data_IF_285144605765
#
_entry.id   IF_285144605765
#
_cell.length_a   1.000
_cell.length_b   1.000
_cell.length_c   1.000
_cell.angle_alpha   90.00
_cell.angle_beta   90.00
_cell.angle_gamma   90.00
#
_symmetry.space_group_name_H-M   'P 1'
#
loop_
_entity.id
_entity.type
_entity.pdbx_description
1 polymer ?
#
# COMPACT_ATOMS: atom_id res chain seq x y z
N UNK A 1 2.58 17.72 14.76
CA UNK A 1 3.75 17.69 13.29
C UNK A 1 2.49 18.07 12.24
N UNK A 2 3.69 18.80 11.19
CA UNK A 2 2.76 18.82 9.88
C UNK A 2 3.46 17.90 9.10
N UNK A 3 3.06 17.23 8.82
CA UNK A 3 3.74 15.70 7.95
C UNK A 3 3.28 16.02 6.22
N UNK A 4 4.45 16.10 5.95
CA UNK A 4 3.90 15.80 4.27
C UNK A 4 3.94 14.53 3.36
N UNK A 5 3.10 13.59 2.66
CA UNK A 5 3.61 12.98 2.36
C UNK A 5 3.49 12.56 0.79
N UNK A 6 4.40 12.09 0.13
CA UNK A 6 4.45 12.12 -1.30
C UNK A 6 4.32 10.48 -1.61
N UNK A 7 3.43 10.43 -2.41
CA UNK A 7 2.80 9.21 -3.21
C UNK A 7 2.37 9.39 -4.49
N UNK A 8 2.39 8.34 -5.15
CA UNK A 8 2.08 8.84 -6.80
C UNK A 8 0.75 8.33 -6.75
N UNK A 9 -0.21 7.35 -6.01
CA UNK A 9 -1.23 7.40 -5.88
C UNK A 9 -2.02 7.82 -4.42
N UNK A 10 -3.13 7.88 -4.54
CA UNK A 10 -3.86 7.89 -3.29
C UNK A 10 -5.47 6.69 -3.23
N UNK A 11 -6.04 6.59 -2.25
CA UNK A 11 -7.05 5.56 -2.11
C UNK A 11 -8.11 5.27 -3.48
N UNK A 12 -8.68 6.78 -3.93
CA UNK A 12 -9.45 6.92 -4.59
C UNK A 12 -8.74 6.15 -6.43
N UNK A 13 -7.40 6.43 -6.46
CA UNK A 13 -6.87 6.06 -7.48
C UNK A 13 -7.64 4.54 -8.11
N UNK A 14 -7.34 4.23 -9.48
CA UNK A 14 -7.82 3.12 -9.76
C UNK A 14 -7.30 1.73 -9.45
N UNK A 15 -5.92 2.11 -9.54
CA UNK A 15 -5.37 1.14 -9.40
C UNK A 15 -4.62 0.92 -7.80
N UNK A 16 -5.49 1.99 -6.87
CA UNK A 16 -4.80 1.60 -5.88
C UNK A 16 -4.75 0.22 -4.80
N UNK A 17 -3.93 -0.24 -3.82
CA UNK A 17 -3.49 -1.28 -3.45
C UNK A 17 -3.35 -1.15 -2.04
N UNK A 18 -2.63 -2.25 -1.28
CA UNK A 18 -1.82 -2.54 0.30
C UNK A 18 -1.32 -1.08 0.16
N UNK A 19 -0.62 -0.69 -0.57
CA UNK A 19 0.32 0.42 0.09
C UNK A 19 -0.25 1.92 0.36
N UNK A 20 -1.43 1.91 -0.28
CA UNK A 20 -2.57 3.25 -0.36
C UNK A 20 -3.15 3.09 0.95
N UNK A 21 -3.61 1.77 1.52
CA UNK A 21 -4.35 1.20 2.70
C UNK A 21 -3.47 1.60 3.66
N UNK A 22 -2.31 1.39 3.76
CA UNK A 22 -1.11 1.68 5.08
C UNK A 22 -1.14 3.12 5.21
N UNK A 23 -1.00 4.24 3.59
CA UNK A 23 -0.62 5.82 3.30
C UNK A 23 -2.22 6.07 4.86
N UNK A 24 -3.52 5.52 3.85
CA UNK A 24 -4.21 6.32 4.54
C UNK A 24 -4.89 5.82 5.75
N UNK A 25 -4.45 5.04 6.28
CA UNK A 25 -4.77 4.21 7.66
C UNK A 25 -4.31 5.00 8.48
N UNK A 26 -2.57 5.27 8.55
CA UNK A 26 -1.70 6.13 8.53
C UNK A 26 -2.05 7.64 9.06
N UNK A 27 -2.57 8.22 7.98
CA UNK A 27 -2.71 9.29 7.42
C UNK A 27 -3.88 10.03 8.66
N UNK A 28 -4.72 8.98 8.80
CA UNK A 28 -6.40 9.30 9.20
C UNK A 28 -5.66 9.32 10.79
N UNK A 29 -5.11 8.83 11.43
CA UNK A 29 -5.13 8.68 12.58
C UNK A 29 -4.14 9.37 13.07
N UNK A 30 -2.92 9.83 12.66
CA UNK A 30 -2.22 10.84 13.11
C UNK A 30 -2.97 12.10 12.67
N UNK A 31 -3.83 11.98 11.91
CA UNK A 31 -5.35 13.62 12.20
C UNK A 31 -5.63 13.75 12.85
N UNK A 32 -6.18 12.53 13.41
CA UNK A 32 -7.43 12.32 14.47
C UNK A 32 -6.32 12.67 15.69
N UNK A 33 -5.05 12.63 15.63
CA UNK A 33 -4.02 12.77 17.03
C UNK A 33 -3.82 14.11 16.72
N UNK A 34 -4.10 14.96 15.95
CA UNK A 34 -3.88 16.23 16.24
C UNK A 34 -2.89 16.35 15.16
N UNK A 35 -2.57 16.05 14.27
CA UNK A 35 -0.72 16.42 13.48
C UNK A 35 -1.96 17.00 12.00
N UNK A 36 -1.29 17.61 11.42
CA UNK A 36 -1.35 18.32 10.27
C UNK A 36 -0.82 17.78 8.58
N UNK A 37 -1.81 16.22 8.52
CA UNK A 37 -0.90 15.34 7.39
C UNK A 37 -1.85 15.91 5.81
N UNK A 38 -0.69 16.39 5.30
CA UNK A 38 -0.64 16.52 3.45
C UNK A 38 -0.72 15.16 2.83
N UNK A 39 -1.34 14.68 2.25
CA UNK A 39 -1.17 14.04 0.67
C UNK A 39 -0.78 14.24 -0.68
N UNK A 40 0.18 14.28 -1.02
CA UNK A 40 0.58 14.87 -2.15
C UNK A 40 0.83 13.77 -3.36
N UNK A 41 0.07 13.37 -4.49
CA UNK A 41 -0.08 12.75 -5.51
C UNK A 41 -0.57 12.76 -6.69
N UNK A 42 -0.89 12.58 -7.61
CA UNK A 42 -1.13 12.30 -9.15
C UNK A 42 -2.54 12.49 -9.18
N UNK A 43 -2.93 13.21 -10.35
CA UNK A 43 -4.33 13.63 -10.22
C UNK A 43 -5.35 12.51 -10.83
N UNK A 44 -6.59 12.66 -10.64
CA UNK A 44 -6.97 11.17 -10.33
C UNK A 44 -8.72 11.71 -11.70
N UNK A 45 -9.12 11.19 -12.23
CA UNK A 45 -10.00 11.33 -13.32
C UNK A 45 -10.90 11.80 -12.29
N UNK A 46 -12.36 13.09 -12.33
CA UNK A 46 -13.09 12.80 -11.48
C UNK A 46 -13.20 12.98 -9.65
N UNK A 47 -12.17 13.18 -9.79
CA UNK A 47 -11.41 13.93 -8.10
C UNK A 47 -10.87 15.39 -8.18
N UNK A 48 -11.11 16.31 -7.38
CA UNK A 48 -11.06 17.49 -7.04
C UNK A 48 -9.71 17.62 -6.59
N UNK A 49 -8.82 18.65 -7.19
CA UNK A 49 -7.07 18.99 -7.08
C UNK A 49 -6.96 18.87 -5.62
N UNK A 50 -7.75 19.66 -4.47
CA UNK A 50 -7.61 19.50 -3.28
C UNK A 50 -8.69 18.52 -2.38
N UNK A 51 -9.00 17.79 -1.59
CA UNK A 51 -10.21 16.88 -0.59
C UNK A 51 -9.55 16.51 0.05
N UNK A 52 -10.49 16.83 1.61
CA UNK A 52 -10.19 16.90 2.66
C UNK A 52 -11.18 15.91 3.67
N UNK A 53 -11.85 15.51 2.51
CA UNK A 53 -12.80 14.29 3.04
C UNK A 53 -12.08 13.03 3.64
N UNK A 54 -11.20 12.68 3.19
CA UNK A 54 -10.54 11.42 4.11
C UNK A 54 -9.84 11.49 5.57
N UNK A 55 -10.22 12.84 6.10
CA UNK A 55 -9.66 13.79 7.29
C UNK A 55 -8.59 13.96 7.60
N UNK A 56 -7.79 14.12 6.16
CA UNK A 56 -6.62 14.63 5.95
C UNK A 56 -6.41 15.60 4.34
N UNK A 57 -5.69 15.98 4.09
CA UNK A 57 -5.45 16.91 2.95
C UNK A 57 -4.84 16.14 2.30
N UNK A 58 -5.57 16.16 1.17
CA UNK A 58 -4.88 15.03 -0.15
C UNK A 58 -4.87 16.66 -1.26
N UNK A 59 -3.88 16.57 -1.57
CA UNK A 59 -3.30 17.20 -3.34
C UNK A 59 -2.70 16.81 -4.29
N UNK A 60 -3.80 16.53 -4.98
CA UNK A 60 -3.53 16.07 -6.71
C UNK A 60 -2.69 16.99 -7.42
N UNK A 61 -1.79 16.43 -7.86
CA UNK A 61 -0.97 17.29 -9.04
C UNK A 61 -0.40 16.39 -10.06
N UNK A 62 -0.78 16.63 -11.21
CA UNK A 62 0.32 15.77 -11.96
C UNK A 62 -0.52 14.80 -12.87
N UNK A 63 0.23 14.20 -13.37
CA UNK A 63 -0.40 12.81 -14.55
C UNK A 63 0.81 11.85 -14.17
N UNK A 64 -0.04 10.31 -14.10
CA UNK A 64 1.28 9.04 -13.34
C UNK A 64 2.83 9.71 -13.49
N UNK A 65 3.42 10.11 -14.46
CA UNK A 65 4.55 10.63 -14.66
C UNK A 65 4.75 12.14 -14.55
N UNK A 66 4.12 13.26 -14.31
CA UNK A 66 4.02 14.56 -13.72
C UNK A 66 4.03 14.69 -12.60
N UNK A 67 3.69 13.76 -11.74
CA UNK A 67 3.60 13.99 -10.18
C UNK A 67 5.02 14.20 -9.55
N UNK A 68 5.83 13.72 -10.24
CA UNK A 68 7.31 13.68 -9.61
C UNK A 68 7.93 14.94 -9.69
N UNK A 69 7.72 15.51 -11.31
CA UNK A 69 8.11 16.74 -11.07
C UNK A 69 7.23 17.86 -10.56
N UNK A 70 5.88 17.68 -10.23
CA UNK A 70 5.01 18.32 -9.30
C UNK A 70 5.30 18.27 -7.63
N UNK A 71 5.60 17.38 -7.64
CA UNK A 71 6.30 17.25 -5.89
C UNK A 71 7.45 17.46 -5.50
N UNK A 72 8.43 17.72 -6.90
CA UNK A 72 9.50 18.37 -6.51
C UNK A 72 9.78 19.73 -6.25
N UNK A 73 8.59 20.19 -7.22
CA UNK A 73 8.07 21.83 -7.18
C UNK A 73 7.82 22.30 -6.27
N UNK A 74 6.58 21.30 -5.32
CA UNK A 74 6.07 21.83 -4.25
C UNK A 74 6.78 21.90 -3.20
N UNK A 75 8.01 20.69 -2.90
CA UNK A 75 8.58 20.42 -1.96
C UNK A 75 9.82 21.62 -1.38
N UNK A 76 9.90 22.28 -3.18
CA UNK A 76 11.05 23.01 -2.95
C UNK A 76 10.34 24.42 -2.47
N UNK A 77 8.95 24.57 -3.21
CA UNK A 77 8.13 26.21 -2.21
C UNK A 77 7.80 25.94 -1.18
N UNK A 78 7.46 24.39 -0.57
CA UNK A 78 6.91 24.65 0.78
C UNK A 78 7.09 23.56 1.62
N UNK A 79 8.65 23.05 1.25
CA UNK A 79 9.50 22.30 1.74
C UNK A 79 9.02 22.17 3.66
N UNK A 80 9.82 23.49 3.70
CA UNK A 80 10.29 24.39 5.15
C UNK A 80 9.00 24.62 5.94
N UNK A 81 7.54 24.16 5.44
CA UNK A 81 6.37 24.10 5.80
C UNK A 81 5.94 22.91 6.86
N UNK A 82 6.83 21.90 6.47
CA UNK A 82 6.75 20.65 7.36
C UNK A 82 7.79 20.33 8.04
N UNK A 83 7.15 19.72 9.17
CA UNK A 83 8.42 19.01 9.89
C UNK A 83 8.59 17.46 9.36
N UNK A 84 8.43 16.83 8.48
CA UNK A 84 9.16 15.60 8.24
C UNK A 84 7.87 15.50 6.74
N UNK A 85 8.93 15.64 6.13
CA UNK A 85 8.80 14.75 4.76
C UNK A 85 8.97 13.07 4.73
N UNK A 86 7.50 12.58 4.45
CA UNK A 86 7.73 11.10 3.79
C UNK A 86 8.02 10.72 2.13
N UNK A 87 8.78 9.87 1.69
CA UNK A 87 9.15 9.85 0.42
C UNK A 87 8.59 8.35 0.43
N UNK A 88 7.42 7.75 0.23
CA UNK A 88 6.87 6.41 -0.76
C UNK A 88 7.03 6.35 -1.74
N UNK A 89 8.14 5.04 -1.93
CA UNK A 89 9.07 4.89 -3.03
C UNK A 89 8.08 3.04 -3.97
N UNK A 90 7.19 3.19 -4.53
CA UNK A 90 6.79 2.38 -5.46
C UNK A 90 7.03 1.91 -6.44
N UNK A 91 8.26 2.22 -7.02
CA UNK A 91 8.69 2.00 -8.02
C UNK A 91 10.12 2.94 -7.79
N UNK A 92 9.32 4.08 -8.44
CA UNK A 92 10.48 5.27 -8.95
C UNK A 92 10.17 6.31 -7.26
N UNK A 93 11.18 6.43 -6.89
CA UNK A 93 11.18 7.64 -5.54
C UNK A 93 10.98 9.10 -6.08
N UNK A 94 10.80 10.22 -4.86
CA UNK A 94 10.16 11.56 -5.65
C UNK A 94 11.88 12.03 -5.16
N UNK A 95 12.81 11.12 -4.51
CA UNK A 95 13.46 12.16 -4.95
C UNK A 95 13.66 13.24 -3.21
N UNK A 96 12.85 13.27 -2.55
CA UNK A 96 12.86 14.40 -1.63
C UNK A 96 13.61 14.87 -0.58
N UNK A 97 15.01 13.97 -0.18
CA UNK A 97 15.84 14.17 -0.21
C UNK A 97 16.59 15.35 -0.39
N UNK A 98 16.49 15.35 -1.78
CA UNK A 98 17.68 15.95 -2.72
C UNK A 98 17.33 17.52 -3.00
N UNK A 99 15.33 17.69 -2.44
CA UNK A 99 14.83 18.99 -2.66
C UNK A 99 14.17 20.12 -1.37
N UNK A 100 14.42 18.86 -0.06
CA UNK A 100 13.72 19.17 1.42
C UNK A 100 13.97 20.19 1.66
N UNK A 101 15.88 20.71 1.33
CA UNK A 101 16.17 21.68 2.25
C UNK A 101 16.94 21.17 3.60
N UNK A 102 16.23 21.57 4.53
CA UNK A 102 16.63 21.07 6.17
C UNK A 102 15.76 20.37 6.55
N UNK A 103 14.68 20.25 5.76
CA UNK A 103 13.61 19.68 6.18
C UNK A 103 13.76 18.02 6.31
N UNK A 104 13.46 17.27 7.13
CA UNK A 104 13.91 15.90 7.38
C UNK A 104 13.34 15.06 6.50
N UNK A 105 14.06 14.05 6.11
CA UNK A 105 13.22 13.40 5.24
C UNK A 105 13.05 11.30 5.16
N UNK A 106 12.01 10.61 5.61
CA UNK A 106 11.88 9.55 5.99
C UNK A 106 11.04 8.76 4.53
N UNK A 107 12.09 7.75 4.09
CA UNK A 107 11.03 6.46 3.11
C UNK A 107 10.41 5.88 3.10
N UNK A 108 9.65 5.22 3.03
CA UNK A 108 8.23 4.48 2.78
C UNK A 108 8.73 3.71 1.82
N UNK A 109 9.35 2.05 1.51
CA UNK A 109 9.72 1.46 0.67
C UNK A 109 8.47 0.44 1.10
N UNK A 110 7.45 -0.21 0.42
CA UNK A 110 6.62 -1.52 0.53
C UNK A 110 7.79 -2.65 0.01
N UNK A 111 7.72 -2.88 -1.25
CA UNK A 111 8.65 -3.75 -1.63
C UNK A 111 9.55 -2.92 -2.68
N UNK A 112 10.47 -3.53 -3.25
CA UNK A 112 11.72 -2.84 -4.44
C UNK A 112 10.40 -3.89 -5.57
N UNK A 113 10.75 -3.33 -6.37
CA UNK A 113 10.31 -3.48 -8.02
C UNK A 113 10.81 -5.26 -8.22
N UNK A 114 12.20 -4.93 -8.70
CA UNK A 114 12.95 -6.15 -9.14
C UNK A 114 12.26 -6.36 -10.17
N UNK A 115 11.70 -7.84 -10.51
CA UNK A 115 10.68 -8.79 -11.40
C UNK A 115 9.67 -8.13 -11.86
N UNK A 116 9.17 -7.31 -11.11
CA UNK A 116 7.86 -6.52 -11.47
C UNK A 116 8.03 -5.55 -12.52
N UNK A 117 9.56 -5.24 -12.80
CA UNK A 117 9.57 -4.72 -14.24
C UNK A 117 9.65 -5.24 -15.60
N UNK A 118 9.49 -6.36 -15.70
CA UNK A 118 9.44 -7.33 -16.81
C UNK A 118 7.80 -7.51 -17.23
N UNK A 119 6.50 -7.81 -15.93
CA UNK A 119 5.67 -7.64 -16.11
C UNK A 119 5.02 -6.59 -16.48
N UNK A 120 5.16 -5.52 -15.81
CA UNK A 120 4.67 -3.40 -16.34
C UNK A 120 5.14 -3.13 -17.21
N UNK A 121 6.72 -3.41 -18.22
CA UNK A 121 7.19 -2.22 -18.95
C UNK A 121 7.87 -3.48 -20.53
N UNK A 122 8.20 -2.75 -21.03
CA UNK A 122 8.77 -3.51 -22.61
C UNK A 122 9.86 -4.11 -22.08
N UNK A 123 10.58 -5.24 -22.71
CA UNK A 123 11.75 -5.84 -22.02
C UNK A 123 12.86 -4.86 -22.06
N UNK A 124 13.24 -3.67 -22.91
CA UNK A 124 14.34 -3.00 -23.22
C UNK A 124 14.33 -2.17 -21.33
N UNK A 125 12.94 -1.45 -21.52
CA UNK A 125 12.41 -0.93 -20.07
C UNK A 125 13.00 -1.51 -18.82
N UNK A 126 12.59 -2.72 -19.02
CA UNK A 126 12.33 -3.68 -17.70
C UNK A 126 13.76 -3.93 -17.63
N UNK A 127 14.59 -4.23 -18.63
CA UNK A 127 15.87 -4.26 -18.32
C UNK A 127 16.77 -3.39 -17.94
N UNK A 128 16.61 -1.83 -18.12
CA UNK A 128 17.28 -0.62 -17.74
C UNK A 128 16.22 -0.08 -16.04
N UNK A 129 15.28 -0.26 -16.19
CA UNK A 129 14.80 -0.22 -14.93
C UNK A 129 15.07 -1.40 -14.02
N UNK A 130 15.11 -2.79 -13.93
CA UNK A 130 15.53 -3.68 -12.93
C UNK A 130 17.26 -3.10 -13.04
N UNK A 131 17.93 -3.42 -13.68
CA UNK A 131 19.88 -3.42 -13.37
C UNK A 131 20.24 -1.92 -13.24
N UNK A 132 19.80 -0.85 -13.76
CA UNK A 132 20.34 0.20 -14.16
C UNK A 132 19.37 1.28 -13.10
N UNK A 133 18.43 1.38 -12.88
CA UNK A 133 17.56 2.90 -12.30
C UNK A 133 16.93 2.42 -11.10
N UNK A 134 16.42 1.18 -10.96
CA UNK A 134 16.09 0.81 -9.32
C UNK A 134 17.47 0.81 -8.19
N UNK A 135 18.61 0.04 -8.83
CA UNK A 135 19.73 0.32 -7.84
C UNK A 135 20.31 1.18 -7.61
N UNK A 136 20.26 2.36 -8.63
CA UNK A 136 21.05 3.79 -8.61
C UNK A 136 19.73 4.46 -7.58
N UNK A 137 18.73 4.49 -7.89
CA UNK A 137 17.52 5.06 -7.09
C UNK A 137 17.90 4.68 -5.60
N UNK A 138 17.46 3.60 -5.62
CA UNK A 138 17.76 2.65 -3.99
C UNK A 138 19.05 3.60 -3.10
N UNK A 139 20.14 3.23 -4.17
CA UNK A 139 21.53 3.60 -3.44
C UNK A 139 21.40 5.00 -3.08
N UNK A 140 20.53 6.14 -3.51
CA UNK A 140 20.62 7.11 -2.76
C UNK A 140 19.74 7.25 -2.03
N UNK A 141 19.32 6.55 -1.57
CA UNK A 141 19.03 6.42 0.29
C UNK A 141 19.52 5.39 1.00
N UNK A 142 20.52 5.52 0.68
CA UNK A 142 21.40 4.50 1.70
C UNK A 142 21.60 4.92 3.03
N UNK A 143 21.55 6.19 3.76
CA UNK A 143 21.80 7.28 5.01
C UNK A 143 20.16 7.41 5.32
N UNK A 144 19.12 7.55 4.63
CA UNK A 144 18.25 8.13 4.51
C UNK A 144 17.62 7.21 5.67
N UNK A 145 16.75 7.47 6.81
CA UNK A 145 15.74 6.51 7.57
C UNK A 145 14.89 5.95 6.53
N UNK A 146 14.57 4.94 6.47
CA UNK A 146 13.78 3.80 5.30
C UNK A 146 12.89 3.24 6.26
N UNK A 147 11.10 2.94 6.37
CA UNK A 147 10.55 2.28 6.88
C UNK A 147 10.00 1.51 5.47
N UNK A 148 9.73 0.05 6.43
CA UNK A 148 9.75 -1.16 5.09
C UNK A 148 8.80 -2.25 6.00
N UNK A 149 7.71 -2.86 5.53
CA UNK A 149 6.56 -3.63 5.74
C UNK A 149 7.02 -5.21 6.08
N UNK A 150 7.93 -5.45 5.53
CA UNK A 150 8.81 -6.78 5.95
C UNK A 150 10.20 -7.06 6.11
N UNK A 151 10.52 -8.08 6.29
CA UNK A 151 11.75 -8.67 7.13
C UNK A 151 12.70 -8.79 5.50
N UNK A 152 11.66 -9.73 4.75
CA UNK A 152 11.87 -9.79 3.11
C UNK A 152 12.36 -8.70 2.39
N UNK A 153 11.62 -7.45 2.70
CA UNK A 153 11.86 -6.13 1.97
C UNK A 153 12.58 -5.58 2.47
N UNK A 154 13.15 -5.39 3.91
CA UNK A 154 14.22 -5.09 4.39
C UNK A 154 15.46 -5.81 3.78
N UNK A 155 15.92 -7.04 4.06
CA UNK A 155 16.64 -7.49 3.41
C UNK A 155 17.13 -7.14 1.77
N UNK A 156 16.04 -7.01 0.93
CA UNK A 156 15.94 -7.23 -0.61
C UNK A 156 16.99 -5.37 -0.71
N UNK A 157 16.21 -4.41 0.50
CA UNK A 157 16.78 -3.09 1.03
C UNK A 157 18.06 -3.17 0.97
N UNK A 158 18.43 -3.65 1.93
CA UNK A 158 19.73 -3.94 2.49
C UNK A 158 20.58 -4.35 1.23
N UNK A 159 20.49 -5.14 0.14
CA UNK A 159 21.42 -5.73 -0.83
C UNK A 159 21.61 -5.00 -2.11
N UNK A 160 20.46 -3.59 -1.94
CA UNK A 160 20.41 -2.32 -2.22
C UNK A 160 21.78 -1.17 -1.54
N UNK A 161 22.07 -0.95 -0.43
CA UNK A 161 23.25 -0.52 0.62
C UNK A 161 22.05 0.63 1.31
N UNK A 162 20.83 0.32 1.69
CA UNK A 162 20.30 1.17 2.72
C UNK A 162 20.76 0.68 3.87
N UNK A 163 20.96 1.47 4.76
CA UNK A 163 21.94 1.12 6.38
C UNK A 163 20.62 1.63 7.46
N UNK A 164 19.93 2.08 6.86
CA UNK A 164 18.94 2.80 8.30
C UNK A 164 17.52 2.39 8.12
N UNK A 165 17.17 1.26 8.00
CA UNK A 165 15.85 -0.08 7.67
C UNK A 165 14.96 -0.08 9.14
N UNK A 166 13.87 0.03 9.09
CA UNK A 166 13.08 -0.19 10.46
C UNK A 166 12.15 -0.87 9.75
N UNK A 167 11.33 -1.80 10.24
CA UNK A 167 10.59 -2.67 10.02
C UNK A 167 9.38 -2.72 10.87
N UNK A 168 7.68 -2.08 9.77
CA UNK A 168 6.71 -1.88 10.36
C UNK A 168 5.69 -2.30 9.82
N UNK A 169 5.23 -3.46 10.36
CA UNK A 169 4.44 -4.53 9.48
C UNK A 169 3.12 -3.67 9.08
N UNK A 170 2.52 -4.43 7.90
CA UNK A 170 0.57 -3.63 7.56
C UNK A 170 0.20 -4.04 9.20
N UNK A 171 -0.90 -3.22 9.04
CA UNK A 171 -2.38 -3.64 10.50
C UNK A 171 -3.32 -4.22 9.88
N UNK A 172 -4.15 -4.60 10.57
CA UNK A 172 -5.60 -5.48 10.05
C UNK A 172 -6.32 -4.93 11.29
N UNK A 173 -8.16 -4.41 10.87
CA UNK A 173 -8.59 -3.63 11.31
C UNK A 173 -9.96 -4.46 10.68
N UNK A 174 -10.86 -5.06 11.41
CA UNK A 174 -12.45 -5.92 10.85
C UNK A 174 -13.11 -4.63 11.12
N UNK A 175 -14.10 -4.75 10.12
CA UNK A 175 -15.31 -3.93 9.77
C UNK A 175 -16.36 -4.16 10.91
N UNK A 176 -16.71 -2.69 11.58
CA UNK A 176 -17.52 -3.00 12.95
C UNK A 176 -18.76 -3.71 12.61
N UNK A 177 -18.94 -4.49 13.77
CA UNK A 177 -20.71 -5.07 14.25
C UNK A 177 -20.09 -6.53 13.73
N UNK A 178 -18.76 -7.02 12.72
CA UNK A 178 -18.66 -8.39 11.84
C UNK A 178 -18.38 -8.99 13.37
N UNK A 179 -19.10 -10.37 13.68
CA UNK A 179 -19.06 -11.00 14.13
C UNK A 179 -18.04 -12.36 13.67
N UNK A 180 -16.71 -12.62 14.42
CA UNK A 180 -15.87 -14.21 14.27
C UNK A 180 -15.95 -14.71 15.43
N UNK A 181 -15.81 -15.90 15.35
CA UNK A 181 -15.56 -16.54 14.39
C UNK A 181 -16.72 -16.54 13.42
N UNK A 182 -16.97 -16.72 12.05
CA UNK A 182 -17.53 -17.24 11.04
C UNK A 182 -17.96 -18.98 10.82
N UNK A 183 -19.30 -18.96 10.32
CA UNK A 183 -19.77 -20.46 10.03
C UNK A 183 -19.50 -20.68 8.75
N UNK A 184 -18.34 -21.65 8.33
CA UNK A 184 -17.77 -21.94 7.29
C UNK A 184 -18.65 -22.56 6.50
N UNK A 185 -17.97 -22.46 5.12
CA UNK A 185 -19.34 -22.87 4.29
C UNK A 185 -19.33 -24.80 4.41
N UNK A 186 -20.67 -25.28 4.11
CA UNK A 186 -20.86 -26.71 3.95
C UNK A 186 -19.85 -27.33 3.25
N UNK A 187 -19.52 -26.92 1.92
CA UNK A 187 -18.42 -27.63 1.32
C UNK A 187 -17.25 -26.77 1.16
N UNK A 188 -16.01 -27.82 0.70
CA UNK A 188 -14.66 -27.22 0.80
C UNK A 188 -14.71 -26.24 -0.15
N UNK A 189 -14.12 -24.97 0.12
CA UNK A 189 -14.46 -23.79 0.06
C UNK A 189 -12.67 -23.08 -0.30
N UNK A 190 -12.19 -22.59 -0.69
CA UNK A 190 -11.32 -21.54 -1.27
C UNK A 190 -11.58 -20.37 -2.02
N UNK A 191 -10.53 -20.14 -0.74
CA UNK A 191 -10.95 -18.17 -1.41
C UNK A 191 -9.19 -17.51 -1.92
N UNK A 192 -9.19 -16.46 -3.01
CA UNK A 192 -8.34 -15.61 -3.45
C UNK A 192 -8.96 -14.26 -3.15
N UNK A 193 -8.01 -13.67 -3.19
CA UNK A 193 -8.39 -12.10 -2.93
C UNK A 193 -7.24 -11.25 -3.17
N UNK A 194 -7.54 -10.28 -4.09
CA UNK A 194 -6.61 -9.50 -4.97
C UNK A 194 -6.60 -8.69 -6.62
N UNK A 195 -6.03 -7.72 -6.34
CA UNK A 195 -6.28 -7.17 -7.75
C UNK A 195 -5.84 -8.65 -9.42
N UNK A 196 -6.83 -8.68 -10.09
CA UNK A 196 -6.36 -9.80 -11.22
C UNK A 196 -5.93 -9.31 -11.73
N UNK A 197 -4.48 -9.07 -11.95
CA UNK A 197 -2.88 -8.66 -12.91
C UNK A 197 -1.97 -9.93 -12.45
N UNK A 198 -1.41 -10.22 -13.94
CA UNK A 198 -0.63 -10.87 -14.04
C UNK A 198 0.50 -11.60 -12.51
N UNK A 199 0.89 -10.42 -12.65
CA UNK A 199 2.16 -10.38 -10.78
C UNK A 199 1.42 -11.20 -9.79
N UNK A 200 -0.03 -11.27 -9.53
CA UNK A 200 -0.79 -12.08 -8.70
C UNK A 200 -1.38 -13.22 -8.91
N UNK A 201 -0.93 -13.63 -9.86
CA UNK A 201 -1.27 -15.17 -10.87
C UNK A 201 -2.54 -15.76 -10.50
N UNK A 202 -3.71 -15.00 -10.83
CA UNK A 202 -5.06 -15.85 -10.18
C UNK A 202 -5.23 -16.77 -11.16
N UNK A 203 -4.70 -17.39 -12.37
CA UNK A 203 -4.62 -18.12 -13.20
C UNK A 203 -4.08 -19.47 -12.55
N UNK A 204 -2.99 -19.45 -11.63
CA UNK A 204 -2.43 -20.61 -10.93
C UNK A 204 -2.95 -20.35 -9.59
N UNK A 205 -3.77 -19.86 -9.31
CA UNK A 205 -5.21 -20.38 -8.27
C UNK A 205 -5.98 -21.19 -8.49
N UNK A 206 -6.83 -20.69 -9.76
CA UNK A 206 -7.29 -21.74 -10.70
C UNK A 206 -7.34 -22.94 -10.77
N UNK A 207 -5.98 -23.47 -11.83
CA UNK A 207 -5.65 -23.89 -12.47
C UNK A 207 -4.76 -25.22 -11.30
N UNK A 208 -4.59 -24.62 -9.95
CA UNK A 208 -4.30 -25.38 -8.71
C UNK A 208 -5.51 -25.74 -8.15
N UNK A 209 -6.45 -25.40 -7.92
CA UNK A 209 -8.08 -25.83 -7.51
C UNK A 209 -8.41 -26.56 -8.46
N UNK A 210 -8.58 -26.50 -10.01
CA UNK A 210 -8.77 -27.64 -10.95
C UNK A 210 -8.51 -29.06 -10.51
N UNK A 211 -6.90 -28.81 -10.23
CA UNK A 211 -5.78 -29.99 -9.80
C UNK A 211 -6.33 -30.82 -8.46
N UNK A 212 -6.84 -30.03 -7.32
CA UNK A 212 -7.16 -30.47 -6.15
C UNK A 212 -8.71 -31.14 -6.26
N UNK A 213 -9.40 -30.50 -7.47
CA UNK A 213 -10.51 -30.26 -7.11
C UNK A 213 -11.01 -32.25 -6.88
N UNK A 214 -10.92 -33.29 -7.37
CA UNK A 214 -11.16 -34.65 -6.70
C UNK A 214 -10.75 -35.17 -5.68
N UNK A 215 -9.85 -34.50 -5.26
CA UNK A 215 -9.53 -35.24 -3.95
C UNK A 215 -10.29 -34.31 -2.90
N UNK A 216 -10.43 -32.75 -3.49
CA UNK A 216 -11.22 -32.35 -2.47
C UNK A 216 -12.76 -32.71 -2.49
N UNK A 217 -13.50 -33.73 -3.13
CA UNK A 217 -14.64 -33.58 -3.12
C UNK A 217 -16.16 -32.91 -3.95
N UNK A 218 -17.14 -33.73 -4.30
CA UNK A 218 -17.94 -32.65 -4.70
C UNK A 218 -18.42 -31.63 -3.95
N UNK A 219 -18.84 -30.64 -4.87
CA UNK A 219 -19.25 -29.22 -4.74
C UNK A 219 -18.10 -28.41 -4.03
N UNK A 220 -16.96 -28.73 -4.32
CA UNK A 220 -15.96 -27.81 -3.71
C UNK A 220 -15.99 -26.47 -4.52
N UNK A 221 -15.75 -25.34 -4.02
CA UNK A 221 -15.49 -24.04 -4.53
C UNK A 221 -14.24 -22.98 -4.47
N UNK A 222 -13.91 -22.52 -5.30
CA UNK A 222 -12.91 -21.53 -5.18
C UNK A 222 -13.69 -20.23 -5.73
N UNK A 223 -13.43 -18.99 -4.44
CA UNK A 223 -14.08 -17.96 -4.70
C UNK A 223 -13.13 -16.82 -4.95
N UNK A 224 -13.65 -16.29 -6.09
CA UNK A 224 -12.34 -15.02 -6.60
C UNK A 224 -12.60 -13.54 -6.15
N UNK A 225 -12.20 -13.09 -5.21
CA UNK A 225 -12.28 -11.97 -4.83
C UNK A 225 -11.51 -10.44 -5.39
N UNK A 226 -11.87 -9.38 -6.13
CA UNK A 226 -10.92 -8.64 -6.87
C UNK A 226 -11.45 -7.90 -8.31
N UNK A 227 -11.05 -7.14 -8.58
CA UNK A 227 -10.92 -7.27 -10.22
C UNK A 227 -9.70 -6.25 -10.67
N UNK A 228 -9.68 -6.44 -12.23
CA UNK A 228 -8.56 -5.74 -12.75
C UNK A 228 -8.86 -6.34 -14.11
N UNK A 229 -7.71 -5.91 -14.68
CA UNK A 229 -7.53 -6.36 -16.66
C UNK A 229 -7.32 -7.84 -16.84
N UNK A 230 -7.72 -8.47 -16.11
CA UNK A 230 -7.14 -10.27 -16.08
C UNK A 230 -8.94 -10.70 -16.28
N UNK A 231 -9.82 -9.59 -15.52
CA UNK A 231 -11.06 -10.73 -15.15
C UNK A 231 -11.74 -11.17 -16.02
N UNK A 232 -12.29 -10.18 -17.26
CA UNK A 232 -13.14 -10.61 -18.52
C UNK A 232 -12.41 -11.57 -18.53
N UNK A 233 -11.28 -12.20 -19.10
CA UNK A 233 -10.41 -13.39 -19.55
C UNK A 233 -10.86 -14.65 -18.80
N UNK A 234 -10.50 -14.25 -17.07
CA UNK A 234 -11.18 -15.49 -16.40
C UNK A 234 -12.45 -15.57 -16.26
N UNK A 235 -13.20 -14.63 -16.16
CA UNK A 235 -14.58 -14.74 -16.09
C UNK A 235 -14.97 -16.09 -17.50
N UNK A 236 -14.64 -15.71 -18.40
CA UNK A 236 -14.89 -16.43 -19.95
C UNK A 236 -14.48 -17.78 -20.06
N UNK A 237 -13.05 -18.21 -18.87
CA UNK A 237 -12.69 -19.44 -18.71
C UNK A 237 -12.72 -20.06 -17.47
N UNK A 238 -13.66 -19.66 -16.76
CA UNK A 238 -13.72 -19.95 -15.29
C UNK A 238 -14.38 -21.24 -15.41
N UNK A 239 -13.76 -22.41 -14.96
CA UNK A 239 -14.26 -23.90 -14.85
C UNK A 239 -15.35 -23.86 -13.81
N UNK A 240 -16.12 -25.27 -13.88
CA UNK A 240 -16.82 -25.62 -12.41
C UNK A 240 -16.73 -25.06 -11.16
N UNK A 241 -17.36 -24.92 -10.26
CA UNK A 241 -17.04 -24.40 -9.14
C UNK A 241 -15.81 -23.19 -8.71
N UNK A 242 -15.80 -22.62 -9.59
CA UNK A 242 -14.94 -21.41 -9.78
C UNK A 242 -15.92 -20.19 -9.60
N UNK A 243 -16.21 -19.23 -8.29
CA UNK A 243 -17.01 -18.00 -8.58
C UNK A 243 -16.10 -16.42 -8.89
N UNK A 244 -16.25 -15.67 -9.10
CA UNK A 244 -15.77 -14.46 -9.12
C UNK A 244 -16.34 -12.97 -9.23
N UNK A 245 -16.25 -12.81 -8.23
CA UNK A 245 -17.74 -11.68 -7.34
C UNK A 245 -16.93 -10.64 -7.56
N UNK A 246 -16.12 -9.93 -8.32
CA UNK A 246 -15.15 -8.97 -8.58
C UNK A 246 -15.09 -8.08 -8.14
N UNK A 247 -15.16 -6.54 -7.73
CA UNK A 247 -14.63 -5.89 -6.58
C UNK A 247 -15.91 -5.85 -5.62
N UNK A 248 -15.64 -6.32 -4.32
CA UNK A 248 -16.71 -5.99 -3.53
C UNK A 248 -16.15 -4.82 -2.21
N UNK A 249 -17.27 -4.75 -1.18
CA UNK A 249 -17.25 -3.53 -0.30
C UNK A 249 -16.17 -4.57 1.08
N UNK A 250 -15.65 -4.15 1.81
CA UNK A 250 -14.85 -4.50 2.97
C UNK A 250 -15.46 -5.53 3.83
N UNK A 251 -16.61 -5.42 4.09
CA UNK A 251 -18.13 -6.67 4.71
C UNK A 251 -17.92 -7.54 4.69
N UNK A 252 -18.26 -7.34 2.86
CA UNK A 252 -18.60 -8.71 1.90
C UNK A 252 -17.39 -9.39 1.72
N UNK A 253 -16.22 -8.87 1.48
CA UNK A 253 -14.73 -9.49 1.57
C UNK A 253 -14.01 -10.09 2.68
N UNK A 254 -14.53 -9.62 4.26
CA UNK A 254 -14.64 -10.56 5.24
C UNK A 254 -15.25 -11.52 5.02
N UNK A 255 -16.84 -11.48 4.73
CA UNK A 255 -17.64 -12.34 4.90
C UNK A 255 -17.15 -13.73 3.88
N UNK A 256 -16.78 -13.46 2.64
CA UNK A 256 -15.93 -14.63 1.45
C UNK A 256 -14.95 -15.35 2.50
N UNK A 257 -14.24 -14.17 3.15
CA UNK A 257 -12.66 -14.86 3.80
C UNK A 257 -13.22 -15.80 4.67
N UNK A 258 -13.97 -15.23 5.49
CA UNK A 258 -14.54 -16.03 6.80
C UNK A 258 -15.02 -17.40 6.82
N UNK A 259 -16.04 -17.52 5.77
CA UNK A 259 -16.37 -18.53 5.36
C UNK A 259 -15.85 -19.64 4.59
N UNK A 260 -14.43 -19.14 3.71
CA UNK A 260 -13.50 -19.71 3.49
C UNK A 260 -12.56 -21.18 4.01
N UNK A 261 -12.60 -22.12 3.74
CA UNK A 261 -11.20 -23.26 4.26
C UNK A 261 -9.95 -22.38 4.14
N UNK A 262 -9.49 -22.04 3.33
CA UNK A 262 -8.21 -21.58 2.80
C UNK A 262 -8.45 -20.36 2.26
N UNK A 263 -7.37 -19.35 2.19
CA UNK A 263 -6.81 -18.39 1.12
C UNK A 263 -5.52 -18.96 0.70
N UNK A 264 -5.96 -19.11 -0.78
CA UNK A 264 -4.62 -19.25 -1.75
C UNK A 264 -4.01 -17.81 -2.10
N UNK A 265 -2.63 -18.24 -2.08
CA UNK A 265 -1.83 -16.48 -2.34
C UNK A 265 -0.69 -16.60 -3.20
N UNK A 266 -0.60 -16.46 -4.56
CA UNK A 266 -0.01 -16.69 -6.08
C UNK A 266 0.69 -15.91 -6.12
N UNK A 267 1.06 -14.40 -5.63
CA UNK A 267 1.98 -13.43 -5.90
C UNK A 267 3.25 -13.79 -6.08
N UNK A 268 3.63 -13.19 -7.52
CA UNK A 268 5.33 -13.44 -7.92
C UNK A 268 6.00 -12.76 -6.57
N UNK A 269 5.33 -11.40 -5.66
CA UNK A 269 6.09 -10.87 -4.95
C UNK A 269 5.26 -10.24 -3.96
N UNK A 270 5.08 -10.03 -3.07
CA UNK A 270 4.49 -8.52 -2.12
C UNK A 270 5.65 -8.22 -1.22
N UNK A 271 4.56 -6.87 -0.41
CA UNK A 271 5.56 -6.15 0.55
C UNK A 271 4.98 -6.67 1.73
N UNK A 272 3.66 -7.16 1.85
CA UNK A 272 3.11 -7.82 2.92
C UNK A 272 2.16 -9.26 2.48
N UNK A 273 1.67 -8.29 2.16
CA UNK A 273 0.38 -9.18 1.60
C UNK A 273 -0.69 -9.34 2.56
N UNK A 274 -1.16 -7.98 2.82
CA UNK A 274 -2.55 -7.62 3.67
C UNK A 274 -3.80 -8.88 3.99
N UNK A 275 -4.48 -9.20 2.97
CA UNK A 275 -5.12 -10.05 3.00
C UNK A 275 -4.76 -11.25 3.57
N UNK A 276 -3.37 -11.82 3.79
CA UNK A 276 -3.03 -13.13 4.66
C UNK A 276 -3.56 -12.74 6.25
N UNK A 277 -2.91 -11.61 6.34
CA UNK A 277 -3.72 -11.31 7.90
C UNK A 277 -5.12 -11.00 7.83
N UNK A 278 -5.84 -10.48 6.88
CA UNK A 278 -7.16 -10.45 7.13
C UNK A 278 -7.99 -11.35 7.11
N UNK A 279 -7.12 -12.28 6.25
CA UNK A 279 -7.91 -13.96 6.46
C UNK A 279 -7.50 -14.47 7.79
N UNK A 280 -6.75 -14.10 8.46
CA UNK A 280 -6.27 -15.39 9.71
C UNK A 280 -6.90 -14.48 10.86
N UNK A 281 -7.25 -13.54 10.59
CA UNK A 281 -8.24 -12.28 11.49
C UNK A 281 -9.39 -13.16 11.68
N UNK A 282 -10.40 -13.95 10.57
CA UNK A 282 -11.40 -14.01 10.77
C UNK A 282 -11.67 -15.37 11.00
N UNK A 283 -10.16 -16.46 11.59
CA UNK A 283 -10.03 -17.58 11.14
C UNK A 283 -9.95 -18.45 9.47
N UNK A 284 -9.32 -18.00 8.57
CA UNK A 284 -9.17 -18.49 8.09
C UNK A 284 -7.30 -18.76 7.21
N UNK A 285 -7.45 -19.72 7.53
CA UNK A 285 -5.50 -19.88 7.19
C UNK A 285 -5.33 -19.89 5.70
N UNK A 286 -3.92 -19.44 5.37
CA UNK A 286 -3.50 -19.48 4.05
C UNK A 286 -1.97 -20.46 3.60
N UNK A 287 -2.64 -20.54 2.16
CA UNK A 287 -1.36 -21.47 1.64
C UNK A 287 -0.69 -20.81 0.42
N UNK A 288 0.36 -19.93 0.72
CA UNK A 288 0.71 -19.21 0.23
C UNK A 288 2.58 -19.65 -0.80
N UNK A 289 2.45 -19.55 -1.76
CA UNK A 289 3.99 -19.31 -2.54
C UNK A 289 4.99 -18.68 -1.85
N UNK A 290 6.27 -19.27 -1.28
CA UNK A 290 7.58 -19.26 -0.44
C UNK A 290 7.88 -18.21 -1.60
N UNK A 291 7.40 -16.62 -1.29
CA UNK A 291 8.27 -15.58 -2.02
C UNK A 291 8.40 -14.33 -1.11
N UNK A 292 9.20 -13.62 -1.62
CA UNK A 292 9.21 -12.53 -0.99
C UNK A 292 7.69 -11.72 -0.28
N UNK A 293 8.07 -11.19 0.93
CA UNK A 293 7.21 -10.24 1.59
C UNK A 293 5.80 -11.65 2.04
N UNK A 294 5.38 -12.30 0.81
CA UNK A 294 4.35 -12.99 1.07
C UNK A 294 4.60 -14.24 2.13
N UNK A 295 6.30 -14.52 2.25
CA UNK A 295 6.71 -15.40 3.54
C UNK A 295 6.66 -15.13 4.59
N UNK A 296 6.90 -13.60 4.85
CA UNK A 296 6.73 -13.14 6.19
C UNK A 296 5.13 -12.96 6.74
N UNK A 297 4.27 -12.74 5.77
CA UNK A 297 3.45 -12.79 6.46
C UNK A 297 2.22 -14.24 6.36
N UNK A 298 2.40 -14.55 5.89
CA UNK A 298 2.27 -16.23 5.65
C UNK A 298 2.56 -17.05 7.10
N UNK A 299 4.00 -16.91 7.49
CA UNK A 299 4.23 -17.25 8.86
C UNK A 299 3.91 -16.46 9.87
N UNK A 300 3.49 -15.20 9.65
CA UNK A 300 3.32 -14.35 10.98
C UNK A 300 1.73 -15.01 11.42
N UNK A 301 0.93 -15.47 10.28
CA UNK A 301 -0.30 -16.14 10.55
C UNK A 301 -0.93 -17.57 10.60
N UNK A 302 0.50 -18.47 11.25
CA UNK A 302 0.63 -19.59 11.22
C UNK A 302 -0.03 -20.48 9.80
N UNK A 303 0.19 -19.76 8.23
CA UNK A 303 -0.07 -20.42 7.23
C UNK A 303 1.17 -21.58 6.79
N UNK A 304 0.69 -22.20 5.69
CA UNK A 304 1.06 -22.86 4.92
C UNK A 304 2.11 -22.48 3.69
N UNK A 305 3.26 -22.46 3.46
CA UNK A 305 4.08 -21.82 2.39
C UNK A 305 4.39 -23.66 1.41
N UNK A 306 4.87 -22.82 -0.09
CA UNK A 306 4.75 -23.45 -0.54
C UNK A 306 5.70 -23.43 -2.17
N UNK A 307 6.11 -24.02 -2.35
CA UNK A 307 6.89 -23.64 -3.51
C UNK A 307 5.88 -22.61 -4.73
N UNK A 308 6.63 -22.07 -5.75
CA UNK A 308 6.15 -21.04 -6.37
C UNK A 308 5.39 -22.05 -7.77
N UNK A 309 4.50 -23.39 -7.47
CA UNK A 309 4.68 -23.94 -8.82
C UNK A 309 2.89 -24.44 -8.42
N UNK A 310 1.90 -24.53 -9.58
CA UNK A 310 0.68 -25.45 -9.58
C UNK A 310 0.81 -27.03 -8.76
N UNK A 311 1.71 -27.14 -8.95
CA UNK A 311 1.66 -28.75 -8.43
C UNK A 311 1.53 -28.47 -7.08
N UNK A 312 2.62 -27.74 -6.51
CA UNK A 312 2.80 -27.71 -5.47
C UNK A 312 1.46 -26.99 -4.32
N UNK A 313 1.31 -25.88 -4.56
CA UNK A 313 -0.36 -25.30 -4.65
C UNK A 313 -1.27 -26.29 -4.55
N UNK A 314 -1.59 -27.24 -6.03
CA UNK A 314 -2.42 -28.25 -5.58
C UNK A 314 -2.58 -29.23 -4.71
N UNK A 315 -1.14 -29.51 -4.35
CA UNK A 315 -0.75 -30.58 -3.05
C UNK A 315 -1.71 -30.18 -1.93
N UNK A 316 -1.30 -29.06 -1.44
CA UNK A 316 -0.99 -28.36 -0.74
C UNK A 316 -2.80 -27.99 -0.26
N UNK A 317 -3.58 -27.50 -0.74
CA UNK A 317 -5.03 -27.15 -1.11
C UNK A 317 -5.60 -28.82 -0.71
N UNK A 318 -5.21 -29.89 -1.61
CA UNK A 318 -5.74 -30.84 -1.35
C UNK A 318 -5.33 -31.80 0.32
N UNK A 319 -4.69 -31.34 0.53
CA UNK A 319 -3.73 -32.09 1.80
C UNK A 319 -4.81 -30.92 3.23
N UNK A 320 -4.68 -29.84 2.70
CA UNK A 320 -4.71 -28.98 4.29
C UNK A 320 -6.16 -28.51 4.54
N UNK A 321 -7.36 -28.45 3.48
CA UNK A 321 -8.65 -28.17 3.01
C UNK A 321 -9.50 -29.29 4.09
N UNK A 322 -9.18 -30.44 3.45
CA UNK A 322 -10.30 -31.32 4.22
C UNK A 322 -9.97 -30.95 5.73
N UNK A 323 -8.84 -31.27 6.28
CA UNK A 323 -8.59 -31.13 7.80
C UNK A 323 -8.90 -29.69 8.28
N UNK A 324 -8.74 -28.59 7.87
CA UNK A 324 -9.23 -27.61 8.07
C UNK A 324 -11.00 -27.22 7.92
N UNK A 325 -11.38 -27.99 6.90
CA UNK A 325 -12.74 -27.86 7.27
C UNK A 325 -13.48 -28.76 8.29
N UNK A 326 -12.21 -29.66 8.83
CA UNK A 326 -12.90 -30.50 9.85
C UNK A 326 -12.63 -30.19 11.30
N UNK A 327 -11.37 -29.06 11.49
CA UNK A 327 -11.24 -28.55 12.68
C UNK A 327 -10.14 -27.17 12.10
N UNK A 328 -11.39 -26.42 12.03
CA UNK A 328 -11.12 -24.43 11.64
C UNK A 328 -10.18 -24.37 12.75
N UNK A 329 -8.75 -23.50 12.07
CA UNK A 329 -8.39 -22.75 12.93
C UNK A 329 -8.80 -21.54 13.69
N UNK A 330 -8.71 -21.19 14.80
CA UNK A 330 -9.39 -20.14 15.87
C UNK A 330 -8.63 -18.73 14.78
N UNK A 331 -9.57 -17.72 15.13
CA UNK A 331 -9.63 -16.04 14.49
C UNK A 331 -8.33 -15.86 14.86
N UNK A 332 -7.01 -15.60 14.56
CA UNK A 332 -5.54 -14.71 15.28
C UNK A 332 -6.03 -13.51 15.20
N UNK A 333 -5.18 -12.70 16.66
CA UNK A 333 -5.93 -11.65 16.84
C UNK A 333 -4.69 -10.43 15.73
N UNK A 334 -5.09 -9.44 15.06
CA UNK A 334 -4.80 -9.12 13.91
C UNK A 334 -4.35 -9.60 13.47
N UNK A 335 -4.97 -10.84 12.78
CA UNK A 335 -4.01 -11.60 11.82
C UNK A 335 -2.92 -12.00 11.77
N UNK A 336 -2.04 -12.11 13.06
CA UNK A 336 -0.68 -12.19 13.51
C UNK A 336 0.07 -10.92 12.54
N UNK A 337 -0.62 -9.97 12.50
CA UNK A 337 0.14 -8.56 12.19
C UNK A 337 -0.25 -7.81 13.41
N UNK A 338 -0.26 -6.50 13.14
CA UNK A 338 -0.73 -5.31 14.27
C UNK A 338 -2.07 -4.82 14.23
N UNK A 339 -2.46 -3.93 14.76
CA UNK A 339 -3.35 -3.27 14.94
C UNK A 339 -3.32 -1.82 13.83
N UNK A 340 -3.79 -1.59 13.03
CA UNK A 340 -3.85 -0.29 12.38
C UNK A 340 -3.37 1.20 13.78
N UNK A 341 -3.62 1.39 14.91
CA UNK A 341 -3.27 1.92 15.36
C UNK A 341 -1.79 1.98 16.27
N UNK A 342 -1.76 0.44 16.27
CA UNK A 342 -0.48 0.26 16.86
C UNK A 342 0.69 0.52 15.36
N UNK A 343 0.40 0.36 14.52
CA UNK A 343 1.41 0.69 13.20
C UNK A 343 1.41 1.98 13.39
N UNK A 344 0.05 2.68 12.91
CA UNK A 344 0.27 4.69 12.92
C UNK A 344 1.36 5.12 14.21
N UNK A 345 0.93 4.33 15.41
CA UNK A 345 1.61 5.26 16.57
C UNK A 345 3.33 4.72 15.74
N UNK A 346 3.53 3.11 15.48
CA UNK A 346 5.56 3.16 15.68
C UNK A 346 5.65 4.20 14.44
N UNK A 347 5.23 4.34 13.43
CA UNK A 347 5.39 4.74 11.98
C UNK A 347 5.73 6.25 12.74
N UNK A 348 4.89 7.17 13.67
CA UNK A 348 4.97 8.31 14.12
C UNK A 348 5.91 8.57 14.95
N UNK A 349 6.40 7.57 15.99
CA UNK A 349 7.40 7.71 16.35
C UNK A 349 8.74 7.92 15.85
N UNK A 350 9.20 7.04 13.92
CA UNK A 350 9.62 6.86 13.97
C UNK A 350 10.13 8.57 13.07
N UNK A 351 9.02 9.15 12.62
CA UNK A 351 8.92 10.24 11.85
C UNK A 351 9.16 11.32 13.15
N UNK A 352 8.92 11.34 13.97
CA UNK A 352 9.34 12.35 15.14
C UNK A 352 10.70 11.92 15.46
N UNK A 353 11.82 11.28 15.90
CA UNK A 353 12.61 10.82 15.63
C UNK A 353 13.47 11.40 14.63
N UNK A 354 13.02 11.07 13.60
CA UNK A 354 13.49 12.09 12.49
C UNK A 354 13.69 13.64 12.49
N UNK A 355 12.46 14.10 12.85
CA UNK A 355 12.06 15.52 12.98
C UNK A 355 13.26 16.28 14.00
N UNK A 356 13.36 15.46 15.09
CA UNK A 356 14.63 15.75 15.94
C UNK A 356 16.17 15.37 15.90
N UNK A 357 16.18 14.84 15.43
CA UNK A 357 17.53 14.31 15.52
C UNK A 357 18.40 15.33 14.53
N UNK A 358 17.79 15.69 13.84
CA UNK A 358 18.66 17.28 13.10
C UNK A 358 18.93 18.34 13.71
N UNK A 359 20.45 18.83 13.81
CA UNK A 359 20.47 20.55 14.49
C UNK A 359 19.17 21.21 13.75
N UNK A 360 19.05 22.00 15.03
CA UNK A 360 17.91 23.07 14.51
C UNK A 360 18.39 24.33 13.82
N UNK A 361 18.89 24.38 12.40
CA UNK A 361 19.56 25.69 11.92
C UNK A 361 18.17 26.46 12.44
N UNK A 362 18.59 27.39 12.83
CA UNK A 362 17.90 28.71 13.50
C UNK A 362 16.50 29.05 13.14
N UNK A 363 15.49 28.72 13.08
CA UNK A 363 14.30 29.14 12.57
C UNK A 363 14.33 30.79 12.04
N UNK A 364 14.80 31.04 11.23
CA UNK A 364 14.90 32.70 10.86
C UNK A 364 13.45 33.19 10.89
N UNK A 365 13.17 34.49 11.83
CA UNK A 365 11.93 34.55 12.13
C UNK A 365 11.82 35.16 10.44
N UNK A 366 10.40 34.63 10.38
CA UNK A 366 9.37 35.13 9.05
C UNK A 366 9.15 36.65 10.25
N UNK A 367 9.29 37.50 9.78
CA UNK A 367 8.96 38.79 10.61
C UNK A 367 7.96 39.23 9.35
N UNK A 368 6.51 39.44 10.11
CA UNK A 368 5.33 39.70 9.61
C UNK A 368 5.60 40.64 8.14
N UNK A 369 5.05 40.59 7.07
CA UNK A 369 5.01 41.09 6.56
C UNK A 369 3.91 42.49 6.18
N UNK A 370 4.67 43.22 6.69
CA UNK A 370 4.25 44.83 6.50
C UNK A 370 3.79 45.39 5.19
N UNK A 371 2.21 45.43 5.41
CA UNK A 371 1.53 45.60 4.42
C UNK A 371 1.64 47.19 4.40
N UNK A 372 2.66 47.54 3.30
CA UNK A 372 3.49 48.76 2.30
C UNK A 372 1.28 49.85 2.07
N UNK A 373 0.79 50.18 2.79
CA UNK A 373 0.22 51.41 2.58
C UNK A 373 0.24 52.40 1.83
N UNK A 374 -0.12 52.25 0.29
CA UNK A 374 0.23 53.10 -0.63
C UNK A 374 -0.70 54.28 -0.66
N UNK A 375 -0.03 55.21 0.01
CA UNK A 375 -1.03 56.49 -0.19
C UNK A 375 -1.58 57.16 -1.51
N UNK A 376 -2.23 56.75 -2.08
CA UNK A 376 -2.87 57.50 -2.56
C UNK A 376 -3.52 59.42 -2.16
N UNK A 377 -2.15 59.99 -2.72
CA UNK A 377 -3.03 61.49 -2.96
C UNK A 377 -3.70 61.65 -4.01
N UNK A 378 -4.85 62.16 -3.43
CA UNK A 378 -5.90 63.15 -4.55
C UNK A 378 -5.21 64.47 -4.88
N UNK A 379 -4.86 64.86 -5.51
CA UNK A 379 -4.60 66.20 -6.04
C UNK A 379 -5.97 66.53 -6.73
N UNK A 380 -6.82 67.44 -6.06
CA UNK A 380 -7.86 68.17 -6.52
C UNK A 380 -7.14 69.39 -7.48
N UNK A 381 -7.35 69.16 -8.65
CA UNK A 381 -7.47 70.35 -9.51
C UNK A 381 -8.93 71.42 -9.79
N UNK A 382 -8.71 72.68 -8.65
CA UNK A 382 -9.92 73.07 -9.27
C UNK A 382 -9.50 74.10 -10.31
N UNK A 383 -10.51 73.94 -11.34
CA UNK A 383 -10.77 74.72 -12.37
C UNK A 383 -11.83 75.58 -12.33
N UNK A 384 -10.76 76.96 -12.26
CA UNK A 384 -11.56 78.51 -12.39
C UNK A 384 -12.10 78.87 -13.94
N UNK A 385 -13.19 78.65 -13.67
CA UNK A 385 -14.14 79.42 -15.52
C UNK A 385 -13.53 80.94 -15.91
N UNK A 386 -13.21 81.48 -16.61
CA UNK A 386 -13.22 82.59 -17.09
C UNK A 386 -13.59 82.58 -18.53
N UNK A 387 -14.85 83.34 -19.06
CA UNK A 387 -15.10 83.71 -20.32
C UNK A 387 -15.81 82.91 -21.38
#
# INVERSE_FOLDING_TARGET
MRILICNWKDRRHPAAGGAEVYTDECARRWSAAGHAVTLLCAAVAGEPEQDDRPGYRVVRRGSRLGVYCAARHFIRSHGDRFDVIVDEVNTRPFFAHRHAGSTPVVALVHQVAREVWFHETPLPIALIGRFVLEPRWLRSYADIPTLTVSESSAQSLRSYGLRRLHVVPEGVELPGGLCVPMAKADVPTVAFCGRLVSTKRPDHAIAAFERATDRLGQGAELHIIGGGPLEDALRRSAPRGVVLHGLVDQRRKYEILGRAHALVCTSQREGWGLVVSEAAAVGTPTIGYDVAGLRDSVRAADGVLVEPTIDALADAIAAHVPRWRSQSPPPLPFGGASSWDDVAADVLGHLQRASTAQPSHARRGTQPFRRRQVALSTSTMSTEARS
#
